data_IF_598301184817
#
_entry.id   IF_598301184817
#
_cell.length_a   1.000
_cell.length_b   1.000
_cell.length_c   1.000
_cell.angle_alpha   90.00
_cell.angle_beta   90.00
_cell.angle_gamma   90.00
#
_symmetry.space_group_name_H-M   'P 1'
#
loop_
_entity.id
_entity.type
_entity.pdbx_description
1 polymer ?
#
# COMPACT_ATOMS: atom_id res chain seq x y z
N UNK A 1 -17.05 -21.16 36.13
CA UNK A 1 -17.72 -20.25 34.98
C UNK A 1 -16.62 -19.55 34.25
N UNK A 2 -15.86 -18.78 34.76
CA UNK A 2 -14.57 -17.55 34.56
C UNK A 2 -14.33 -17.69 33.33
N UNK A 3 -13.80 -18.98 33.31
CA UNK A 3 -12.38 -19.72 32.55
C UNK A 3 -12.86 -19.97 31.19
N UNK A 4 -14.39 -20.56 31.05
CA UNK A 4 -14.74 -20.40 29.51
C UNK A 4 -14.82 -19.28 28.82
N UNK A 5 -15.40 -18.41 29.66
CA UNK A 5 -15.77 -16.86 29.15
C UNK A 5 -14.63 -16.36 28.65
N UNK A 6 -13.27 -16.37 29.54
CA UNK A 6 -12.25 -15.48 29.37
C UNK A 6 -11.79 -16.45 27.87
N UNK A 7 -11.88 -17.65 27.69
CA UNK A 7 -11.21 -18.09 26.21
C UNK A 7 -11.90 -17.84 25.27
N UNK A 8 -13.93 -17.34 25.22
CA UNK A 8 -14.45 -16.65 24.39
C UNK A 8 -13.81 -15.45 24.05
N UNK A 9 -13.64 -14.98 24.94
CA UNK A 9 -13.71 -13.50 24.58
C UNK A 9 -12.04 -13.02 24.14
N UNK A 10 -11.18 -14.04 24.32
CA UNK A 10 -9.59 -13.72 23.98
C UNK A 10 -9.70 -14.41 22.23
N UNK A 11 -10.54 -15.46 22.15
CA UNK A 11 -10.72 -15.50 20.43
C UNK A 11 -11.60 -14.81 19.38
N UNK A 12 -12.40 -14.02 20.20
CA UNK A 12 -12.76 -12.64 19.66
C UNK A 12 -11.77 -11.37 19.14
N UNK A 13 -10.91 -11.33 20.27
CA UNK A 13 -9.82 -10.75 20.07
C UNK A 13 -8.38 -10.87 19.14
N UNK A 14 -8.54 -12.49 19.11
CA UNK A 14 -7.22 -12.62 18.31
C UNK A 14 -8.33 -12.87 16.42
N UNK A 15 -9.35 -12.88 16.81
CA UNK A 15 -9.88 -12.99 14.98
C UNK A 15 -10.30 -11.50 14.65
N UNK A 16 -10.25 -10.38 15.64
CA UNK A 16 -10.18 -9.54 15.10
C UNK A 16 -9.06 -9.13 14.84
N UNK A 17 -8.13 -9.23 15.55
CA UNK A 17 -6.35 -8.87 15.08
C UNK A 17 -5.97 -9.36 13.51
N UNK A 18 -6.53 -11.01 13.91
CA UNK A 18 -6.03 -11.45 12.01
C UNK A 18 -6.58 -10.73 10.90
N UNK A 19 -8.25 -10.23 11.38
CA UNK A 19 -8.62 -9.50 10.02
C UNK A 19 -8.11 -8.13 9.66
N UNK A 20 -7.42 -7.07 11.03
CA UNK A 20 -6.72 -6.43 10.93
C UNK A 20 -5.62 -6.95 9.94
N UNK A 21 -4.81 -7.83 10.11
CA UNK A 21 -3.56 -8.48 9.53
C UNK A 21 -3.90 -8.49 7.53
N UNK A 22 -5.19 -9.45 7.86
CA UNK A 22 -5.61 -9.25 6.43
C UNK A 22 -6.11 -8.13 5.65
N UNK A 23 -6.45 -6.88 6.05
CA UNK A 23 -7.02 -5.77 5.74
C UNK A 23 -5.40 -4.94 5.32
N UNK A 24 -4.38 -4.94 6.33
CA UNK A 24 -3.24 -4.48 5.94
C UNK A 24 -2.09 -5.13 4.87
N UNK A 25 -2.46 -6.23 4.91
CA UNK A 25 -2.06 -7.45 3.15
C UNK A 25 -2.50 -6.48 2.34
N UNK A 26 -3.84 -6.76 2.16
CA UNK A 26 -4.49 -5.96 1.02
C UNK A 26 -4.39 -4.57 0.80
N UNK A 27 -4.14 -3.83 2.14
CA UNK A 27 -3.63 -2.45 1.26
C UNK A 27 -2.20 -2.26 1.12
N UNK A 28 -1.53 -3.02 1.46
CA UNK A 28 0.08 -3.01 0.96
C UNK A 28 -0.03 -3.66 -0.66
N UNK A 29 -0.75 -4.94 -0.84
CA UNK A 29 -0.53 -5.16 -2.32
C UNK A 29 -1.52 -3.90 -2.68
N UNK A 30 -2.68 -3.09 -2.78
CA UNK A 30 -3.14 -2.11 -3.63
C UNK A 30 -1.92 -0.86 -3.68
N UNK A 31 -1.37 -1.23 -2.53
CA UNK A 31 -0.05 0.24 -2.93
C UNK A 31 1.02 0.09 -3.62
N UNK A 32 1.43 -1.11 -3.93
CA UNK A 32 2.31 -1.71 -4.47
C UNK A 32 1.86 -1.69 -6.00
N UNK A 33 0.51 -2.28 -6.59
CA UNK A 33 -0.04 -1.81 -7.54
C UNK A 33 -0.50 -0.57 -7.94
N UNK A 34 -0.70 0.44 -7.07
CA UNK A 34 -0.49 2.16 -7.53
C UNK A 34 1.01 2.35 -7.84
N UNK A 35 2.05 2.01 -7.42
CA UNK A 35 3.23 2.37 -7.89
C UNK A 35 3.44 2.37 -8.87
N UNK A 36 3.53 0.86 -9.13
CA UNK A 36 4.12 0.57 -10.86
C UNK A 36 3.11 0.77 -11.45
N UNK A 37 1.63 1.10 -11.37
CA UNK A 37 0.84 1.76 -12.66
C UNK A 37 1.25 2.95 -12.53
N UNK A 38 1.59 3.61 -11.79
CA UNK A 38 2.20 5.22 -12.07
C UNK A 38 2.96 5.10 -12.45
N UNK A 39 4.62 4.41 -12.10
CA UNK A 39 5.97 4.19 -12.79
C UNK A 39 5.82 3.73 -14.07
N UNK A 40 4.80 3.19 -14.63
CA UNK A 40 5.09 2.54 -16.01
C UNK A 40 4.12 3.76 -16.59
N UNK A 41 3.00 4.13 -16.12
CA UNK A 41 2.66 5.71 -17.09
C UNK A 41 3.72 6.35 -17.36
N UNK A 42 4.36 6.65 -16.05
CA UNK A 42 5.52 7.77 -16.02
C UNK A 42 6.62 7.38 -17.09
N UNK A 43 6.90 6.33 -17.69
CA UNK A 43 7.83 5.69 -18.39
C UNK A 43 6.87 5.64 -19.77
N UNK A 44 5.97 5.31 -19.72
CA UNK A 44 5.28 5.70 -21.15
C UNK A 44 4.81 7.23 -21.65
N UNK A 45 5.41 8.49 -20.73
CA UNK A 45 4.59 9.28 -20.75
C UNK A 45 2.88 9.76 -21.08
N UNK A 46 2.33 9.07 -20.21
CA UNK A 46 1.06 8.99 -20.11
C UNK A 46 0.49 9.59 -18.75
N UNK A 47 1.74 9.84 -17.66
CA UNK A 47 1.54 10.05 -16.58
C UNK A 47 2.85 11.28 -16.29
N UNK A 48 2.32 12.39 -15.92
CA UNK A 48 2.96 13.44 -15.25
C UNK A 48 4.24 13.14 -14.76
N UNK A 49 5.65 13.33 -15.07
CA UNK A 49 6.27 12.94 -13.67
C UNK A 49 7.07 14.85 -13.60
N UNK A 50 7.73 14.87 -12.10
CA UNK A 50 8.22 16.03 -11.66
C UNK A 50 9.63 15.99 -12.44
N UNK A 51 9.56 17.15 -12.83
CA UNK A 51 11.03 18.07 -12.92
C UNK A 51 10.99 17.81 -14.90
N UNK A 52 10.05 16.61 -15.35
CA UNK A 52 10.03 17.11 -17.00
C UNK A 52 8.75 17.75 -17.73
N UNK A 53 8.97 18.83 -18.01
CA UNK A 53 8.60 20.05 -19.06
C UNK A 53 7.86 19.23 -19.92
N UNK A 54 6.69 19.43 -20.65
CA UNK A 54 6.26 19.06 -21.80
C UNK A 54 6.97 19.46 -22.67
N UNK A 55 7.62 18.94 -23.93
CA UNK A 55 8.66 19.56 -24.34
C UNK A 55 7.47 19.54 -25.89
N UNK A 56 6.36 18.71 -26.21
CA UNK A 56 5.70 19.70 -27.12
C UNK A 56 4.26 20.31 -26.67
N UNK A 57 4.57 21.83 -27.88
CA UNK A 57 3.19 23.25 -26.74
C UNK A 57 2.27 22.58 -27.42
N UNK A 58 1.85 21.87 -27.97
CA UNK A 58 0.65 21.40 -28.65
C UNK A 58 -0.33 20.59 -27.97
N UNK A 59 -1.03 21.07 -27.49
CA UNK A 59 -1.97 20.63 -25.84
C UNK A 59 -2.62 19.43 -26.05
N UNK A 60 -2.52 18.46 -27.50
CA UNK A 60 -3.37 17.46 -27.34
C UNK A 60 -2.45 16.21 -26.71
N UNK A 61 -1.09 16.27 -26.19
CA UNK A 61 0.29 15.04 -25.68
C UNK A 61 0.39 15.76 -24.06
N UNK A 62 -0.19 16.42 -23.34
CA UNK A 62 0.07 16.58 -22.35
C UNK A 62 -0.16 15.61 -21.41
N UNK A 63 0.39 14.88 -20.52
CA UNK A 63 0.92 13.72 -19.96
C UNK A 63 -0.44 14.05 -18.56
N UNK A 64 -1.67 13.18 -18.39
CA UNK A 64 -2.22 13.39 -17.40
C UNK A 64 -1.55 14.06 -15.81
N UNK A 65 -1.50 14.66 -15.16
CA UNK A 65 -1.42 14.82 -14.05
C UNK A 65 -1.83 13.94 -12.81
N UNK A 66 -1.24 13.79 -11.68
CA UNK A 66 -1.49 12.83 -10.37
C UNK A 66 -3.07 13.18 -10.06
N UNK A 67 -2.93 14.68 -9.86
CA UNK A 67 -4.14 15.30 -9.49
C UNK A 67 -5.48 15.50 -10.27
N UNK A 68 -5.13 14.99 -11.39
CA UNK A 68 -6.55 14.89 -12.33
C UNK A 68 -7.26 13.39 -12.26
N UNK A 69 -5.91 12.23 -11.87
CA UNK A 69 -7.03 11.37 -11.42
C UNK A 69 -6.89 11.19 -9.57
N UNK A 70 -6.81 12.08 -8.81
CA UNK A 70 -7.08 12.50 -7.87
C UNK A 70 -6.41 11.27 -6.62
N UNK A 71 -4.96 11.76 -7.18
CA UNK A 71 -3.73 10.76 -6.79
C UNK A 71 -3.04 11.88 -5.87
N UNK A 72 -2.22 12.04 -4.88
CA UNK A 72 -1.00 12.93 -4.52
C UNK A 72 -0.20 12.32 -5.08
N UNK A 73 0.95 13.30 -4.68
CA UNK A 73 1.99 12.94 -4.50
C UNK A 73 2.75 12.14 -3.63
N UNK A 74 2.32 12.27 -2.26
CA UNK A 74 2.38 11.77 -1.17
C UNK A 74 1.94 10.48 -1.39
N UNK A 75 0.67 9.34 -1.98
CA UNK A 75 0.29 8.46 -1.61
C UNK A 75 1.16 7.58 -2.25
N UNK A 76 1.41 8.21 -3.84
CA UNK A 76 2.44 7.66 -4.57
C UNK A 76 3.77 7.24 -3.53
N UNK A 77 4.33 8.38 -3.36
CA UNK A 77 5.87 7.96 -2.38
C UNK A 77 6.11 7.06 -1.64
N UNK A 78 4.63 6.89 -0.34
CA UNK A 78 3.95 6.46 0.77
C UNK A 78 3.99 4.72 -0.02
N UNK A 79 3.14 4.55 -1.65
CA UNK A 79 3.09 3.46 -1.83
C UNK A 79 4.33 2.85 -3.00
N UNK A 80 5.42 3.62 -3.33
CA UNK A 80 6.93 3.50 -3.26
C UNK A 80 7.41 3.24 -2.16
N UNK A 81 7.27 3.39 -1.29
CA UNK A 81 8.15 2.72 0.12
C UNK A 81 7.77 1.51 0.06
N UNK A 82 6.42 0.59 -0.05
CA UNK A 82 5.98 0.00 0.61
C UNK A 82 6.28 -1.05 -0.58
N UNK A 83 6.24 -0.71 -1.74
CA UNK A 83 6.63 -1.94 -3.08
C UNK A 83 8.44 -1.92 -2.72
N UNK A 84 8.89 -1.09 -2.27
CA UNK A 84 10.40 -0.95 -2.51
C UNK A 84 11.27 -1.98 -1.40
N UNK A 85 10.07 -1.88 -0.52
CA UNK A 85 10.45 -2.77 0.75
C UNK A 85 10.51 -4.19 0.75
N UNK A 86 9.53 -4.53 0.12
CA UNK A 86 9.04 -5.80 -0.48
C UNK A 86 10.11 -6.11 -1.94
N UNK A 87 10.00 -5.55 -2.64
CA UNK A 87 11.10 -5.79 -3.48
C UNK A 87 12.92 -6.00 -2.77
N UNK A 88 12.71 -5.07 -1.86
CA UNK A 88 14.00 -5.87 -1.23
C UNK A 88 14.27 -7.13 0.00
N UNK A 89 12.97 -6.95 0.32
CA UNK A 89 12.71 -8.25 1.30
C UNK A 89 11.38 -9.04 1.54
N UNK A 90 11.40 -9.68 0.46
CA UNK A 90 9.74 -10.57 -0.26
C UNK A 90 9.23 -10.91 0.87
N UNK A 91 7.85 -10.68 1.44
CA UNK A 91 7.35 -10.98 2.77
C UNK A 91 7.25 -10.12 3.53
N UNK A 92 7.91 -9.32 3.84
CA UNK A 92 8.41 -8.13 5.05
C UNK A 92 7.20 -7.96 5.64
N UNK A 93 6.29 -7.36 4.90
CA UNK A 93 4.90 -7.22 4.90
C UNK A 93 4.37 -7.93 5.45
N UNK A 94 4.04 -9.19 5.13
CA UNK A 94 3.62 -10.49 6.04
C UNK A 94 4.18 -10.45 7.56
N UNK A 95 5.27 -10.50 7.38
CA UNK A 95 6.68 -10.95 8.66
C UNK A 95 6.09 -9.85 9.90
N UNK A 96 6.42 -9.03 9.21
CA UNK A 96 5.82 -7.56 9.80
C UNK A 96 4.21 -7.62 10.97
N UNK A 97 3.58 -7.67 9.84
CA UNK A 97 1.88 -8.04 10.58
C UNK A 97 1.84 -9.37 11.11
N UNK A 98 2.60 -10.25 11.19
CA UNK A 98 2.86 -11.69 12.13
C UNK A 98 3.14 -11.10 13.51
N UNK A 99 4.33 -10.32 13.29
CA UNK A 99 4.95 -9.88 14.53
C UNK A 99 4.11 -8.98 15.46
N UNK A 100 3.45 -8.28 14.82
CA UNK A 100 2.58 -7.23 15.55
C UNK A 100 1.37 -8.24 15.99
N UNK A 101 1.10 -9.21 15.55
CA UNK A 101 0.12 -10.25 15.74
C UNK A 101 0.45 -10.78 17.13
N UNK A 102 1.94 -11.55 17.00
CA UNK A 102 2.19 -12.06 18.33
C UNK A 102 2.40 -11.11 19.16
N UNK A 103 2.83 -9.87 19.05
CA UNK A 103 2.91 -9.38 20.07
C UNK A 103 1.60 -8.61 21.00
N UNK A 104 0.68 -8.53 20.03
CA UNK A 104 -0.71 -8.05 20.84
C UNK A 104 -1.65 -8.89 21.20
N UNK A 105 -1.15 -10.10 20.82
CA UNK A 105 -1.98 -11.40 21.68
C UNK A 105 -1.19 -12.10 22.84
N UNK A 106 -0.16 -11.74 23.30
CA UNK A 106 0.51 -12.36 24.57
C UNK A 106 0.39 -11.57 25.74
#
# INVERSE_FOLDING_TARGET
MFRKDKGAHDSQIAAAHRFQADALEIEAAAKRRLADEVDAGQERGEVAKAGQPSIIPEQNNTPTKLTDIGITAAKIHEARIFRDAELAEPGITKKTVTQLLDEGTS
#
